data_IF_934461269516
#
_entry.id   IF_934461269516
#
_cell.length_a   1.000
_cell.length_b   1.000
_cell.length_c   1.000
_cell.angle_alpha   90.00
_cell.angle_beta   90.00
_cell.angle_gamma   90.00
#
_symmetry.space_group_name_H-M   'P 1'
#
loop_
_entity.id
_entity.type
_entity.pdbx_description
1 polymer ?
#
# COMPACT_ATOMS: atom_id res chain seq x y z
N UNK A 1 -15.89 34.27 -1.20
CA UNK A 1 -15.60 33.69 -1.22
C UNK A 1 -15.46 32.63 -1.19
N UNK A 2 -15.49 32.19 -0.97
CA UNK A 2 -15.25 30.98 -0.57
C UNK A 2 -14.64 29.75 -1.18
N UNK A 3 -14.88 29.84 -0.87
CA UNK A 3 -14.22 29.01 -0.96
C UNK A 3 -14.37 27.96 -0.94
N UNK A 4 -14.58 27.44 -0.90
CA UNK A 4 -14.58 26.76 -1.00
C UNK A 4 -14.07 25.44 -0.99
N UNK A 5 -13.21 24.89 -1.55
CA UNK A 5 -12.46 24.28 -1.68
C UNK A 5 -12.16 23.61 -0.33
N UNK A 6 -12.78 23.94 0.74
CA UNK A 6 -13.04 23.01 2.32
C UNK A 6 -13.89 22.02 2.00
N UNK A 7 -14.94 22.21 0.97
CA UNK A 7 -15.74 21.25 1.17
C UNK A 7 -15.15 19.76 0.30
N UNK A 8 -14.26 20.07 -0.17
CA UNK A 8 -13.58 18.89 -0.78
C UNK A 8 -12.84 18.22 0.00
N UNK A 9 -13.38 16.43 0.17
CA UNK A 9 -12.59 15.56 0.98
C UNK A 9 -11.04 15.65 0.36
N UNK A 10 -9.87 15.27 1.32
CA UNK A 10 -8.90 14.89 1.01
C UNK A 10 -9.14 13.87 0.45
N UNK A 11 -7.78 13.86 -0.84
CA UNK A 11 -7.78 12.90 -1.48
C UNK A 11 -6.43 11.64 -1.51
N UNK A 12 -5.92 11.98 -0.35
CA UNK A 12 -5.00 11.35 -0.05
C UNK A 12 -4.80 11.24 1.51
N UNK A 13 -4.96 9.73 2.02
CA UNK A 13 -5.15 9.50 3.48
C UNK A 13 -3.81 8.76 4.20
N UNK A 14 -3.52 8.87 5.56
CA UNK A 14 -1.88 8.39 5.58
C UNK A 14 -2.29 7.58 7.34
N UNK A 15 -1.95 6.71 7.44
CA UNK A 15 -1.53 6.53 8.63
C UNK A 15 -0.03 6.20 9.08
N UNK A 16 -0.02 6.05 10.15
CA UNK A 16 1.88 5.84 10.30
C UNK A 16 1.73 5.48 11.61
N UNK A 17 2.58 4.48 11.95
CA UNK A 17 3.10 3.87 13.19
C UNK A 17 4.80 3.44 13.42
N UNK A 18 5.03 3.10 14.57
CA UNK A 18 6.80 2.88 15.16
C UNK A 18 5.82 1.03 15.05
N UNK A 19 7.08 0.88 14.88
CA UNK A 19 7.26 -1.00 14.67
C UNK A 19 8.74 -1.63 15.06
N UNK A 20 8.39 -2.12 15.50
CA UNK A 20 9.65 -2.90 16.59
C UNK A 20 10.20 -4.01 15.87
N UNK A 21 10.93 -3.39 15.12
CA UNK A 21 12.11 -4.30 13.87
C UNK A 21 12.95 -3.72 12.80
N UNK A 22 13.36 -4.33 12.08
CA UNK A 22 14.52 -3.30 11.44
C UNK A 22 13.68 -3.06 10.10
N UNK A 23 14.14 -2.06 9.55
CA UNK A 23 13.38 -1.43 8.04
C UNK A 23 13.82 -2.70 7.16
N UNK A 24 14.64 -2.96 7.03
CA UNK A 24 14.88 -4.32 5.63
C UNK A 24 13.89 -5.67 6.19
N UNK A 25 13.55 -5.85 7.38
CA UNK A 25 12.81 -7.04 7.49
C UNK A 25 11.42 -6.58 7.52
N UNK A 26 10.74 -5.16 7.58
CA UNK A 26 9.76 -4.71 7.15
C UNK A 26 9.20 -4.42 5.72
N UNK A 27 10.18 -3.78 5.09
CA UNK A 27 10.33 -3.63 3.95
C UNK A 27 10.40 -5.16 3.07
N UNK A 28 10.90 -6.20 3.39
CA UNK A 28 10.56 -7.54 2.82
C UNK A 28 9.54 -7.72 2.77
N UNK A 29 8.11 -7.62 3.90
CA UNK A 29 7.30 -8.25 3.88
C UNK A 29 6.45 -7.33 2.93
N UNK A 30 6.41 -6.00 3.00
CA UNK A 30 5.89 -5.11 2.17
C UNK A 30 6.37 -5.70 0.55
N UNK A 31 7.51 -5.56 0.23
CA UNK A 31 8.13 -5.65 -1.12
C UNK A 31 7.84 -7.24 -1.63
N UNK A 32 7.27 -8.08 -1.25
CA UNK A 32 7.18 -9.12 -1.77
C UNK A 32 5.49 -9.64 -1.88
N UNK A 33 5.20 -9.39 -2.66
CA UNK A 33 3.56 -9.69 -3.09
C UNK A 33 3.42 -10.88 -2.46
N UNK A 34 4.36 -12.16 -2.10
CA UNK A 34 3.33 -12.92 -1.77
C UNK A 34 3.53 -13.11 -0.35
N UNK A 35 4.01 -12.34 0.35
CA UNK A 35 4.11 -11.71 1.96
C UNK A 35 2.59 -11.08 2.46
N UNK A 36 2.28 -10.73 1.35
CA UNK A 36 1.23 -9.50 1.75
C UNK A 36 -0.03 -9.88 2.26
N UNK A 37 -0.66 -11.03 2.08
CA UNK A 37 -2.14 -11.56 2.27
C UNK A 37 -2.32 -11.92 3.80
N UNK A 38 -0.67 -11.90 3.93
CA UNK A 38 -0.10 -12.46 5.34
C UNK A 38 -0.54 -11.34 6.97
N UNK A 39 -0.64 -10.04 5.88
CA UNK A 39 -0.69 -8.93 6.86
C UNK A 39 -1.81 -7.67 6.44
N UNK A 40 -2.48 -8.06 5.32
CA UNK A 40 -3.50 -7.00 4.49
C UNK A 40 -4.57 -6.85 5.89
N UNK A 41 -4.45 -5.58 6.16
CA UNK A 41 -5.44 -5.45 7.26
C UNK A 41 -7.41 -5.47 6.68
N UNK A 42 -7.33 -5.11 5.60
CA UNK A 42 -8.69 -4.91 5.33
C UNK A 42 -9.22 -6.07 4.15
N UNK A 43 -8.91 -7.91 4.30
CA UNK A 43 -9.76 -8.56 3.89
C UNK A 43 -9.45 -8.46 2.48
N UNK A 44 -8.66 -7.89 1.90
CA UNK A 44 -8.52 -7.41 0.49
C UNK A 44 -7.81 -8.48 -0.60
N UNK A 45 -6.38 -8.66 0.10
CA UNK A 45 -5.83 -9.82 -1.18
C UNK A 45 -5.72 -11.17 -0.16
N UNK A 46 -6.05 -12.02 -1.03
CA UNK A 46 -6.53 -13.48 -0.85
C UNK A 46 -4.88 -14.13 -1.05
N UNK A 47 -4.43 -13.79 -2.61
CA UNK A 47 -2.83 -14.30 -2.73
C UNK A 47 -2.04 -13.57 -3.83
N UNK A 48 -1.26 -13.95 -3.64
CA UNK A 48 0.10 -13.39 -5.00
C UNK A 48 1.24 -14.78 -5.03
N UNK A 49 1.69 -14.83 -6.04
CA UNK A 49 2.84 -15.83 -6.56
C UNK A 49 4.06 -15.85 -5.76
N UNK A 50 4.51 -16.07 -5.68
CA UNK A 50 5.88 -16.46 -5.15
C UNK A 50 6.65 -15.73 -6.70
N UNK A 51 8.19 -14.99 -5.86
CA UNK A 51 8.69 -14.51 -6.81
C UNK A 51 8.49 -13.33 -8.22
N UNK A 52 8.01 -12.63 -7.00
CA UNK A 52 7.66 -11.57 -7.83
C UNK A 52 8.11 -9.94 -6.62
N UNK A 53 9.08 -10.21 -6.36
CA UNK A 53 9.73 -9.49 -4.74
C UNK A 53 10.17 -8.50 -5.95
N UNK A 54 9.73 -7.08 -5.49
CA UNK A 54 10.00 -5.72 -6.03
C UNK A 54 11.85 -5.71 -5.91
N UNK A 55 12.07 -5.00 -6.88
CA UNK A 55 13.31 -4.47 -6.99
C UNK A 55 13.64 -3.10 -7.63
N UNK A 56 13.01 -2.38 -8.34
CA UNK A 56 12.90 -1.31 -9.31
C UNK A 56 11.74 -0.93 -9.60
N UNK A 57 11.78 0.64 -9.85
CA UNK A 57 10.39 1.40 -10.38
C UNK A 57 10.55 0.93 -11.98
N UNK A 58 9.34 0.56 -12.50
CA UNK A 58 8.89 -0.55 -13.91
C UNK A 58 8.47 -1.69 -13.31
N UNK A 59 8.80 -2.52 -12.38
CA UNK A 59 8.40 -3.86 -11.57
C UNK A 59 6.98 -3.81 -11.44
N UNK A 60 6.37 -4.69 -12.28
CA UNK A 60 4.65 -5.03 -11.97
C UNK A 60 4.76 -6.60 -11.64
N UNK A 61 3.94 -6.22 -10.24
CA UNK A 61 3.48 -7.74 -9.80
C UNK A 61 2.04 -7.84 -9.67
N UNK A 62 1.40 -9.05 -9.43
CA UNK A 62 0.06 -9.31 -9.36
C UNK A 62 -0.17 -9.84 -8.55
N UNK A 63 -1.35 -9.36 -7.67
CA UNK A 63 -2.20 -9.91 -6.64
C UNK A 63 -3.56 -10.39 -7.32
N UNK A 64 -3.94 -11.17 -6.35
CA UNK A 64 -5.52 -11.73 -6.54
C UNK A 64 -5.82 -11.27 -4.99
N UNK A 65 -7.27 -10.46 -5.70
CA UNK A 65 -8.39 -10.60 -4.58
C UNK A 65 -8.79 -11.17 -4.26
N UNK A 66 -9.66 -11.17 -3.00
CA UNK A 66 -10.62 -11.86 -2.28
C UNK A 66 -12.03 -12.44 -2.78
N UNK A 67 -12.46 -11.18 -4.37
CA UNK A 67 -13.48 -11.42 -4.96
C UNK A 67 -12.61 -12.43 -6.05
N UNK A 68 -11.59 -12.96 -6.23
CA UNK A 68 -10.61 -13.60 -7.27
C UNK A 68 -10.43 -12.59 -8.23
N UNK A 69 -10.42 -11.52 -8.41
CA UNK A 69 -10.56 -10.47 -9.66
C UNK A 69 -8.27 -10.05 -9.44
N UNK A 70 -7.79 -10.50 -10.35
CA UNK A 70 -6.33 -9.66 -10.31
C UNK A 70 -6.71 -8.57 -10.94
N UNK A 71 -5.41 -7.85 -10.31
CA UNK A 71 -4.57 -6.81 -10.05
C UNK A 71 -3.28 -7.00 -10.81
N UNK A 72 -2.85 -5.85 -11.71
CA UNK A 72 -1.70 -5.48 -12.29
C UNK A 72 -1.12 -4.36 -11.53
N UNK A 73 -0.15 -4.31 -10.85
CA UNK A 73 0.36 -3.46 -9.73
C UNK A 73 1.77 -3.08 -10.36
N UNK A 74 1.90 -1.95 -10.95
CA UNK A 74 3.02 -1.09 -11.82
C UNK A 74 4.05 -0.21 -10.60
N UNK A 75 4.66 -0.99 -9.83
CA UNK A 75 5.69 0.23 -8.90
C UNK A 75 6.17 1.46 -9.94
N UNK A 76 6.44 2.77 -9.21
CA UNK A 76 6.17 4.09 -9.35
C UNK A 76 7.15 4.55 -8.96
N UNK A 77 7.70 4.16 -7.70
CA UNK A 77 8.71 4.41 -6.67
C UNK A 77 9.32 3.55 -6.08
N UNK A 78 10.50 3.42 -5.90
CA UNK A 78 11.30 2.49 -5.08
C UNK A 78 12.75 3.19 -4.74
N UNK A 79 13.34 2.91 -3.35
CA UNK A 79 14.10 3.45 -2.60
C UNK A 79 14.30 2.09 -1.93
N UNK A 80 15.28 1.25 -1.56
CA UNK A 80 15.19 -0.31 -0.99
C UNK A 80 15.13 -0.14 0.64
N UNK A 81 14.36 -0.66 1.28
CA UNK A 81 14.18 -0.45 2.98
C UNK A 81 14.05 1.07 3.23
N UNK A 82 13.17 1.55 2.43
CA UNK A 82 12.69 2.73 2.70
C UNK A 82 11.42 3.49 2.39
N UNK A 83 11.34 3.28 0.77
CA UNK A 83 10.43 3.66 -0.30
C UNK A 83 9.60 2.60 -1.13
N UNK A 84 8.37 2.09 -1.43
CA UNK A 84 8.09 1.89 -2.55
C UNK A 84 5.97 2.17 -2.94
N UNK A 85 5.95 2.26 -3.82
CA UNK A 85 4.70 2.71 -4.18
C UNK A 85 4.61 2.17 -5.67
N UNK A 86 3.08 1.95 -5.83
CA UNK A 86 2.29 1.26 -6.70
C UNK A 86 1.25 1.58 -6.60
N UNK A 87 0.84 1.53 -8.45
CA UNK A 87 -0.29 1.73 -8.99
C UNK A 87 -1.44 0.65 -9.76
N UNK A 88 -2.52 0.60 -9.18
CA UNK A 88 -2.85 -1.42 -9.29
C UNK A 88 -3.96 -0.48 -10.25
N UNK A 89 -3.98 -1.81 -11.68
CA UNK A 89 -4.77 -1.77 -12.83
C UNK A 89 -5.43 -3.26 -12.78
N UNK A 90 -6.30 -3.59 -14.06
CA UNK A 90 -6.90 -4.07 -14.45
C UNK A 90 -5.90 -4.97 -15.06
N UNK A 91 -5.57 -6.44 -15.50
CA UNK A 91 -4.69 -6.84 -16.29
C UNK A 91 -4.57 -6.59 -17.80
N UNK A 92 -3.58 -5.74 -18.60
CA UNK A 92 -3.51 -5.23 -19.71
C UNK A 92 -4.04 -3.47 -19.93
N UNK A 93 -4.17 -3.62 -19.18
CA UNK A 93 -4.67 -1.76 -18.68
C UNK A 93 -4.34 -0.89 -18.31
N UNK A 94 -4.34 0.43 -18.58
CA UNK A 94 -3.29 1.81 -17.59
C UNK A 94 -4.11 1.83 -16.30
N UNK A 95 -3.25 2.31 -15.44
CA UNK A 95 -3.70 2.36 -14.07
C UNK A 95 -4.55 3.37 -14.05
N UNK A 96 -5.94 3.75 -12.95
CA UNK A 96 -6.71 4.49 -13.29
C UNK A 96 -6.16 6.01 -12.50
N UNK A 97 -5.55 5.88 -11.62
CA UNK A 97 -4.77 6.77 -11.10
C UNK A 97 -4.45 6.65 -9.54
N UNK A 98 -5.01 5.36 -9.03
CA UNK A 98 -4.83 5.50 -7.12
C UNK A 98 -3.60 5.02 -7.11
N UNK A 99 -2.93 4.98 -6.31
CA UNK A 99 -1.55 4.75 -5.61
C UNK A 99 -1.37 4.44 -4.45
N UNK A 100 -0.82 3.33 -4.04
CA UNK A 100 -0.51 3.09 -2.77
C UNK A 100 1.03 2.99 -2.45
N UNK A 101 1.57 4.31 -1.59
CA UNK A 101 2.86 3.99 -0.82
C UNK A 101 3.06 3.75 0.65
N UNK A 102 4.14 3.37 0.40
CA UNK A 102 5.08 2.79 1.77
C UNK A 102 6.30 3.39 2.09
N UNK A 103 6.22 3.75 3.03
CA UNK A 103 8.05 4.91 3.72
C UNK A 103 8.39 4.35 5.08
N UNK A 104 9.51 3.86 5.18
CA UNK A 104 10.32 3.74 6.38
C UNK A 104 11.26 4.16 6.83
N UNK A 105 10.62 4.74 8.28
CA UNK A 105 11.97 5.89 8.57
C UNK A 105 13.07 4.97 9.60
N UNK A 106 13.95 4.78 9.38
CA UNK A 106 14.58 3.44 10.22
C UNK A 106 14.72 4.91 11.58
N UNK A 107 14.65 4.55 13.10
CA UNK A 107 14.56 5.48 14.17
C UNK A 107 15.96 4.95 14.44
N UNK A 108 16.24 3.22 14.53
CA UNK A 108 16.91 2.32 15.19
C UNK A 108 16.84 1.35 14.53
N UNK A 109 18.43 0.49 14.73
CA UNK A 109 18.34 -1.01 13.95
C UNK A 109 17.44 -1.53 14.28
N UNK A 110 16.67 -1.32 15.40
CA UNK A 110 15.47 -2.24 16.02
C UNK A 110 14.05 -1.75 15.90
N UNK A 111 13.74 -0.32 15.61
CA UNK A 111 12.55 0.11 15.36
C UNK A 111 12.80 0.83 13.86
N UNK A 112 11.52 1.25 13.52
CA UNK A 112 11.14 1.57 12.35
C UNK A 112 10.03 2.61 12.68
N UNK A 113 9.77 4.06 11.82
CA UNK A 113 8.21 4.56 11.67
C UNK A 113 7.84 4.27 10.36
N UNK A 114 6.66 3.44 10.41
CA UNK A 114 6.26 3.44 9.11
C UNK A 114 5.14 3.63 8.87
N UNK A 115 4.94 4.82 7.32
CA UNK A 115 3.80 5.50 7.19
C UNK A 115 3.10 5.01 6.06
N UNK A 116 2.22 4.50 5.56
CA UNK A 116 0.94 4.26 4.72
C UNK A 116 0.53 5.12 4.08
N UNK A 117 0.32 5.05 2.52
CA UNK A 117 -0.50 6.82 2.20
C UNK A 117 -1.11 5.72 0.86
N UNK A 118 -2.78 6.13 1.04
CA UNK A 118 -3.44 5.62 -0.33
C UNK A 118 -3.82 7.05 -0.93
N UNK A 119 -3.68 7.31 -2.19
CA UNK A 119 -3.49 8.25 -2.42
C UNK A 119 -4.23 8.53 -3.97
N UNK A 120 -5.38 9.33 -4.27
CA UNK A 120 -6.27 9.14 -5.13
C UNK A 120 -6.55 10.21 -6.21
N UNK A 121 -5.57 11.30 -6.06
CA UNK A 121 -6.10 12.09 -6.31
C UNK A 121 -5.67 12.56 -7.74
N UNK A 122 -4.80 11.20 -8.12
CA UNK A 122 -4.96 10.96 -9.92
C UNK A 122 -6.46 10.28 -10.66
N UNK A 123 -6.83 10.11 -9.70
CA UNK A 123 -8.46 9.55 -10.26
C UNK A 123 -9.04 10.06 -11.14
N UNK A 124 -9.77 9.86 -12.39
CA UNK A 124 -10.64 10.55 -13.10
C UNK A 124 -11.65 11.09 -12.42
N UNK A 125 -12.04 12.78 -12.61
CA UNK A 125 -13.40 12.97 -11.27
C UNK A 125 -14.69 12.16 -12.30
N UNK A 126 -14.74 12.04 -13.02
CA UNK A 126 -16.00 11.66 -13.54
C UNK A 126 -16.00 9.92 -12.97
N UNK A 127 -14.62 9.06 -13.22
CA UNK A 127 -14.99 7.67 -12.68
C UNK A 127 -15.49 7.70 -11.33
N UNK A 128 -17.10 7.79 -11.34
CA UNK A 128 -18.02 7.61 -9.99
C UNK A 128 -17.44 6.46 -9.04
N UNK A 129 -18.10 5.55 -10.13
CA UNK A 129 -17.70 4.43 -9.51
C UNK A 129 -16.23 3.91 -8.51
N UNK A 130 -15.22 4.12 -9.49
CA UNK A 130 -13.48 4.39 -8.08
C UNK A 130 -13.73 5.37 -7.37
N UNK A 131 -14.24 6.61 -7.87
CA UNK A 131 -14.30 7.51 -6.42
C UNK A 131 -14.72 6.96 -5.27
N UNK A 132 -16.10 6.46 -5.25
CA UNK A 132 -16.62 6.34 -4.18
C UNK A 132 -15.73 4.89 -3.64
N UNK A 133 -14.95 4.14 -4.15
CA UNK A 133 -14.48 3.16 -3.33
C UNK A 133 -13.36 3.96 -2.64
N UNK A 134 -12.85 4.63 -3.79
CA UNK A 134 -11.19 5.64 -2.69
C UNK A 134 -12.24 6.44 -1.65
N UNK A 135 -12.95 6.79 -1.63
CA UNK A 135 -13.88 7.65 -0.54
C UNK A 135 -13.85 7.06 1.09
N UNK A 136 -14.10 5.07 0.45
CA UNK A 136 -14.21 4.52 1.42
C UNK A 136 -12.87 3.69 2.19
N UNK A 137 -11.82 4.62 1.45
CA UNK A 137 -10.63 3.82 2.17
C UNK A 137 -10.47 5.22 2.97
N UNK A 138 -10.13 4.73 4.16
CA UNK A 138 -10.01 5.89 4.98
C UNK A 138 -8.65 5.14 6.26
N UNK A 139 -8.14 6.90 7.22
CA UNK A 139 -6.73 6.31 8.12
C UNK A 139 -7.31 5.07 8.54
N UNK A 140 -8.11 4.64 9.09
CA UNK A 140 -8.07 3.33 10.19
C UNK A 140 -8.20 2.43 9.09
N UNK A 141 -8.38 2.16 8.31
CA UNK A 141 -8.65 1.16 7.28
C UNK A 141 -6.63 0.58 6.92
N UNK A 142 -5.97 1.61 6.33
CA UNK A 142 -4.60 2.08 6.51
C UNK A 142 -4.01 1.54 8.20
N UNK A 143 -4.24 2.33 9.50
CA UNK A 143 -4.10 1.80 10.64
C UNK A 143 -4.19 0.26 10.69
N UNK A 144 -5.26 -0.26 10.29
CA UNK A 144 -5.50 -1.78 10.23
C UNK A 144 -4.26 -2.61 9.52
N UNK A 145 -4.06 -2.56 8.39
CA UNK A 145 -3.33 -2.91 7.83
C UNK A 145 -1.03 -2.79 8.32
N UNK A 146 -1.19 -1.36 8.93
CA UNK A 146 -0.14 -1.38 9.68
C UNK A 146 -0.39 -1.99 10.95
N UNK A 147 -0.90 -2.38 12.00
CA UNK A 147 -1.34 -2.91 13.22
C UNK A 147 -1.06 -4.72 12.99
N UNK A 148 -1.54 -5.20 11.50
CA UNK A 148 -1.03 -6.44 11.23
C UNK A 148 0.27 -6.67 10.45
N UNK A 149 0.67 -5.90 9.97
CA UNK A 149 2.09 -5.68 9.35
C UNK A 149 3.18 -5.54 10.82
N UNK A 150 2.55 -4.59 11.75
CA UNK A 150 3.75 -4.98 12.92
C UNK A 150 3.52 -5.97 13.94
N UNK A 151 2.54 -6.57 13.75
CA UNK A 151 2.22 -7.96 14.19
C UNK A 151 3.53 -9.20 13.52
N UNK A 152 3.20 -9.49 12.27
CA UNK A 152 4.13 -9.98 11.36
C UNK A 152 5.29 -9.95 11.92
N UNK A 153 5.91 -8.44 11.86
CA UNK A 153 7.08 -8.15 11.84
C UNK A 153 8.00 -7.83 12.96
N UNK A 154 7.45 -7.86 13.90
CA UNK A 154 7.47 -8.31 15.66
C UNK A 154 7.97 -9.67 15.79
N UNK A 155 7.03 -10.49 15.53
CA UNK A 155 7.67 -11.97 15.70
C UNK A 155 9.03 -12.20 16.15
N UNK A 156 9.35 -13.54 16.49
CA UNK A 156 11.10 -14.03 16.52
C UNK A 156 10.32 -14.65 14.96
N UNK A 157 12.10 -14.42 14.75
CA UNK A 157 12.33 -15.02 13.58
C UNK A 157 12.74 -16.65 14.40
N UNK A 158 12.53 -17.78 13.20
CA UNK A 158 12.92 -18.74 13.48
C UNK A 158 13.44 -19.80 12.67
#
# INVERSE_FOLDING_TARGET
MHERVTDELPRVVRASREIEAPAERIFELIADPAQQPGWDGNDNLAESEAGQRVHAVGDVFTTTLTNGWIRENRVVEFEEARRVAWRPSEPGKQPPGHLWRWELNPISETRTAVTHTYDWSELDPDDTMRNERARAMTADNLAASLENLARVAELPRS
#
